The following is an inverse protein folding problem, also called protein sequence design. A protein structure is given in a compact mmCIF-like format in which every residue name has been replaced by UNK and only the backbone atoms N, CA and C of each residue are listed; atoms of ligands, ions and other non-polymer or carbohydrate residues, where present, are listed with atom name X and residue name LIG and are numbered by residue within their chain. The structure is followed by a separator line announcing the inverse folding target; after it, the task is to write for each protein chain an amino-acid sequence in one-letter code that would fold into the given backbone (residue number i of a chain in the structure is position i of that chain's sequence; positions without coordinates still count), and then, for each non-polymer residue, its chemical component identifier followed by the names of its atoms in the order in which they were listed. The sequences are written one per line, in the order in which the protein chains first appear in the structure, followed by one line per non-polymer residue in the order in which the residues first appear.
data_IF_425250615355
#
_entry.id   IF_425250615355
#
_cell.length_a   1.000
_cell.length_b   1.000
_cell.length_c   1.000
_cell.angle_alpha   90.00
_cell.angle_beta   90.00
_cell.angle_gamma   90.00
#
_symmetry.space_group_name_H-M   'P 1'
#
loop_
_entity.id
_entity.type
_entity.pdbx_description
1 polymer ?
#
# COMPACT_ATOMS: atom_id res chain seq x y z
N UNK A 1 21.84 1.68 -22.24
CA UNK A 1 20.49 1.70 -21.93
C UNK A 1 19.71 0.53 -21.18
N UNK A 2 20.13 1.11 -20.12
CA UNK A 2 19.56 -0.05 -18.58
C UNK A 2 18.21 -0.35 -18.86
N UNK A 3 17.55 -1.73 -19.43
CA UNK A 3 16.46 -2.44 -19.31
C UNK A 3 17.16 -3.02 -17.91
N UNK A 4 16.42 -2.06 -16.65
CA UNK A 4 15.99 -2.85 -15.83
C UNK A 4 14.38 -3.43 -15.86
N UNK A 5 15.19 -4.88 -16.03
CA UNK A 5 13.93 -5.82 -15.90
C UNK A 5 13.25 -5.58 -14.16
N UNK A 6 12.22 -4.83 -13.94
CA UNK A 6 11.94 -4.37 -12.75
C UNK A 6 11.71 -5.85 -11.60
N UNK A 7 12.75 -6.00 -11.00
CA UNK A 7 12.44 -7.46 -10.42
C UNK A 7 10.58 -7.75 -9.71
N UNK A 8 10.20 -8.67 -10.40
CA UNK A 8 9.01 -9.19 -10.08
C UNK A 8 9.05 -8.89 -8.62
N UNK A 9 8.29 -8.32 -7.70
CA UNK A 9 8.21 -8.48 -5.84
C UNK A 9 7.22 -9.17 -5.61
N UNK A 10 7.53 -10.08 -4.58
CA UNK A 10 6.38 -11.30 -4.48
C UNK A 10 5.70 -10.63 -3.29
N UNK A 11 4.39 -10.40 -3.25
CA UNK A 11 3.05 -10.07 -1.96
C UNK A 11 3.25 -11.52 -1.34
N UNK A 12 3.39 -11.04 0.47
CA UNK A 12 3.59 -12.00 1.40
C UNK A 12 2.14 -11.44 2.11
N UNK A 13 1.16 -12.06 2.39
CA UNK A 13 0.12 -11.90 3.33
C UNK A 13 0.39 -12.08 4.86
N UNK A 14 1.92 -12.90 5.06
CA UNK A 14 2.19 -13.23 6.40
C UNK A 14 1.12 -14.18 6.94
N UNK A 15 1.67 -15.19 7.43
CA UNK A 15 1.31 -16.78 7.91
C UNK A 15 0.92 -16.41 9.55
N UNK A 16 -0.28 -17.11 9.72
CA UNK A 16 -0.97 -16.97 10.63
C UNK A 16 -2.04 -15.58 10.95
N UNK A 17 -2.04 -14.79 9.75
CA UNK A 17 -2.90 -13.32 10.26
C UNK A 17 -4.09 -13.22 9.95
N UNK A 18 -5.21 -13.85 10.50
CA UNK A 18 -6.72 -13.75 10.12
C UNK A 18 -7.38 -12.46 9.93
N UNK A 19 -6.64 -11.48 9.67
CA UNK A 19 -6.59 -9.82 9.35
C UNK A 19 -7.54 -9.47 7.75
N UNK A 20 -7.53 -10.61 7.05
CA UNK A 20 -7.24 -10.28 6.25
C UNK A 20 -8.89 -11.39 5.17
N UNK A 21 -9.99 -11.23 6.41
CA UNK A 21 -11.31 -11.55 6.75
C UNK A 21 -12.06 -10.53 6.99
N UNK A 22 -11.56 -9.34 6.11
CA UNK A 22 -12.71 -8.27 5.78
C UNK A 22 -14.12 -9.24 4.74
N UNK A 23 -15.21 -8.89 4.96
CA UNK A 23 -16.51 -9.41 4.91
C UNK A 23 -17.22 -8.73 4.24
N UNK A 24 -16.84 -7.09 3.52
CA UNK A 24 -17.05 -6.34 2.48
C UNK A 24 -16.21 -5.98 1.61
N UNK A 25 -16.43 -5.22 0.69
CA UNK A 25 -15.97 -5.03 -0.83
C UNK A 25 -15.45 -3.77 -0.80
N UNK A 26 -14.77 -3.41 0.62
CA UNK A 26 -13.89 -1.79 0.43
C UNK A 26 -12.86 -1.91 1.33
N UNK A 27 -12.34 -1.33 1.58
CA UNK A 27 -10.84 -1.10 2.34
C UNK A 27 -11.27 -0.44 3.52
N UNK A 28 -10.84 -0.57 4.41
CA UNK A 28 -11.10 0.55 5.89
C UNK A 28 -10.11 -0.57 7.02
N UNK A 29 -10.92 -0.10 8.36
CA UNK A 29 -10.47 -0.24 9.57
C UNK A 29 -11.49 -0.71 10.93
N UNK A 30 -10.71 -1.56 11.55
CA UNK A 30 -11.79 -2.65 12.15
C UNK A 30 -10.60 -2.13 13.56
N UNK A 31 -11.56 -1.94 14.37
CA UNK A 31 -10.79 -1.98 16.34
C UNK A 31 -9.65 -2.86 16.46
N UNK A 32 -8.75 -2.96 17.13
CA UNK A 32 -8.42 -4.35 17.61
C UNK A 32 -6.82 -3.74 18.97
N UNK A 33 -6.16 -4.69 20.00
CA UNK A 33 -5.87 -4.64 21.06
C UNK A 33 -4.51 -3.20 21.14
N UNK A 34 -4.11 -3.09 19.88
CA UNK A 34 -2.62 -2.21 19.82
C UNK A 34 -3.06 -1.43 18.59
N UNK A 35 -4.78 -1.08 18.75
CA UNK A 35 -4.69 0.17 17.59
C UNK A 35 -5.62 -0.25 16.18
N UNK A 36 -6.41 0.26 15.57
CA UNK A 36 -6.91 -0.11 14.31
C UNK A 36 -6.32 -0.66 13.31
N UNK A 37 -6.91 -2.11 13.14
CA UNK A 37 -6.39 -3.15 12.20
C UNK A 37 -6.70 -2.42 10.77
N UNK A 38 -5.38 -2.56 10.06
CA UNK A 38 -5.95 -2.11 8.52
C UNK A 38 -6.50 -3.40 7.66
N UNK A 39 -7.56 -3.06 6.41
CA UNK A 39 -7.63 -4.30 5.78
C UNK A 39 -8.62 -4.73 4.81
N UNK A 40 -7.63 -5.28 3.92
CA UNK A 40 -8.42 -5.06 2.16
C UNK A 40 -9.71 -5.80 2.21
N UNK A 41 -10.19 -4.99 1.02
CA UNK A 41 -11.65 -5.64 0.54
C UNK A 41 -11.42 -7.18 0.24
N UNK A 42 -12.64 -7.94 0.46
CA UNK A 42 -12.43 -9.39 0.00
C UNK A 42 -12.24 -9.57 -1.37
N UNK A 43 -12.29 -8.66 -2.37
CA UNK A 43 -11.97 -9.09 -3.41
C UNK A 43 -10.30 -8.95 -4.05
N UNK A 44 -9.85 -8.82 -3.23
CA UNK A 44 -8.20 -8.25 -3.06
C UNK A 44 -7.21 -10.14 -3.24
N UNK A 45 -7.57 -10.65 -4.23
CA UNK A 45 -6.57 -11.80 -4.58
C UNK A 45 -5.49 -11.88 -4.06
N UNK A 46 -4.08 -12.47 -3.61
CA UNK A 46 -2.97 -12.74 -3.76
C UNK A 46 -1.78 -12.15 -4.96
N UNK A 47 -2.62 -12.71 -6.22
CA UNK A 47 -2.27 -12.64 -7.45
C UNK A 47 -2.73 -10.52 -7.40
N UNK A 48 -4.07 -9.72 -7.78
CA UNK A 48 -4.22 -9.28 -7.29
C UNK A 48 -3.36 -7.58 -6.61
N UNK A 49 -2.85 -8.74 -5.05
CA UNK A 49 -2.29 -7.75 -4.70
C UNK A 49 -0.50 -7.93 -5.07
N UNK A 50 -0.42 -9.01 -5.64
CA UNK A 50 0.94 -8.55 -6.01
C UNK A 50 1.08 -8.30 -7.33
N UNK A 51 -0.24 -7.84 -8.31
CA UNK A 51 0.12 -6.72 -9.58
C UNK A 51 -0.30 -5.37 -9.06
N UNK A 52 -0.47 -5.14 -7.90
CA UNK A 52 -0.41 -3.65 -7.46
C UNK A 52 0.11 -3.64 -6.78
N UNK A 53 0.85 -4.36 -5.99
CA UNK A 53 2.41 -4.10 -5.06
C UNK A 53 3.54 -3.76 -6.13
N UNK A 54 3.53 -4.15 -7.48
CA UNK A 54 4.84 -4.36 -8.46
C UNK A 54 4.04 -2.52 -9.41
N UNK A 55 2.92 -2.19 -9.52
CA UNK A 55 2.93 -0.98 -9.67
C UNK A 55 3.10 -0.27 -9.01
N UNK A 56 3.75 -0.37 -7.45
CA UNK A 56 3.78 0.85 -6.42
C UNK A 56 5.08 1.32 -6.92
N UNK A 57 4.66 2.60 -5.72
CA UNK A 57 5.93 3.80 -5.87
C UNK A 57 7.08 3.07 -4.71
N UNK A 58 7.90 3.30 -4.69
CA UNK A 58 9.12 2.74 -3.64
C UNK A 58 9.38 4.08 -3.24
N UNK A 59 9.76 4.04 -1.85
CA UNK A 59 9.75 5.07 -0.31
C UNK A 59 11.57 4.13 0.27
N UNK A 60 12.46 5.24 0.07
CA UNK A 60 13.51 4.76 1.12
C UNK A 60 13.49 5.61 1.64
N UNK A 61 14.36 5.50 3.24
CA UNK A 61 14.11 6.05 3.92
C UNK A 61 15.63 7.16 3.79
N UNK A 62 16.63 6.53 3.69
CA UNK A 62 17.80 6.96 3.05
C UNK A 62 18.43 7.07 1.89
N UNK A 63 19.39 7.95 0.79
CA UNK A 63 18.91 8.09 -0.60
C UNK A 63 19.69 6.84 -0.92
N UNK A 64 20.83 6.47 -0.15
CA UNK A 64 21.90 5.18 -0.42
C UNK A 64 21.02 3.35 0.10
N UNK A 65 20.01 3.61 0.18
CA UNK A 65 19.07 2.15 0.49
C UNK A 65 19.13 1.45 -0.99
N UNK A 66 19.49 0.36 -1.28
CA UNK A 66 19.00 -0.31 -2.39
C UNK A 66 18.30 -0.95 -2.14
N UNK A 67 17.58 -1.41 -1.27
CA UNK A 67 16.15 -1.81 -1.18
C UNK A 67 15.29 -0.92 -0.12
N UNK A 68 13.91 -0.69 -0.85
CA UNK A 68 13.31 0.13 -0.36
C UNK A 68 12.92 -0.20 1.46
N UNK A 69 11.97 1.08 2.14
CA UNK A 69 11.66 0.78 3.58
C UNK A 69 10.01 0.12 3.22
N UNK A 70 9.68 0.83 2.26
CA UNK A 70 8.28 0.85 1.64
C UNK A 70 7.57 1.15 0.59
N UNK A 71 6.40 0.41 -0.34
CA UNK A 71 5.60 0.72 -1.37
C UNK A 71 4.68 1.05 -1.39
N UNK A 72 4.31 2.09 -1.70
CA UNK A 72 3.21 2.39 -1.84
C UNK A 72 2.30 2.81 -2.72
N UNK A 73 0.99 2.50 -3.21
CA UNK A 73 0.09 1.91 -4.28
C UNK A 73 -1.21 2.36 -4.13
N UNK A 74 -1.91 2.65 -5.34
CA UNK A 74 -3.47 2.63 -4.94
C UNK A 74 -4.36 1.49 -5.68
N UNK A 75 -5.10 1.38 -5.06
CA UNK A 75 -6.01 0.39 -5.56
C UNK A 75 -7.54 0.86 -5.68
N UNK A 76 -8.78 1.58 -6.34
CA UNK A 76 -9.73 1.82 -5.98
C UNK A 76 -9.69 3.07 -5.32
N UNK A 77 -8.78 3.78 -5.52
CA UNK A 77 -8.63 5.14 -4.85
C UNK A 77 -8.28 4.97 -3.30
N UNK A 78 -8.32 3.37 -2.67
CA UNK A 78 -7.51 3.51 -1.94
C UNK A 78 -6.01 3.28 -1.79
N UNK A 79 -4.95 4.00 -0.88
CA UNK A 79 -3.93 4.36 -0.53
C UNK A 79 -3.14 2.52 0.12
N UNK A 80 -2.82 2.20 -0.49
CA UNK A 80 -1.95 1.04 0.05
C UNK A 80 0.19 0.94 0.58
N UNK A 81 -0.54 0.66 2.10
CA UNK A 81 1.36 0.64 1.99
C UNK A 81 1.65 -0.75 2.12
N UNK A 82 3.29 -1.31 1.61
CA UNK A 82 3.85 -2.52 1.77
C UNK A 82 5.12 -2.56 2.57
N UNK A 83 5.01 -3.42 3.38
CA UNK A 83 6.30 -3.11 4.11
C UNK A 83 7.06 -4.42 4.01
N UNK A 84 8.58 -4.44 3.59
CA UNK A 84 9.24 -6.04 3.70
C UNK A 84 8.68 -6.40 4.43
N UNK A 85 8.57 -8.00 4.53
CA UNK A 85 8.70 -9.21 4.88
C UNK A 85 9.96 -9.87 5.20
N UNK A 86 10.56 -10.03 3.85
CA UNK A 86 11.61 -10.47 3.68
C UNK A 86 12.50 -9.56 2.57
N UNK A 87 13.39 -8.44 2.86
CA UNK A 87 14.21 -7.44 2.63
C UNK A 87 14.71 -7.92 1.41
N UNK A 88 13.76 -7.30 0.56
CA UNK A 88 14.50 -6.91 -1.31
C UNK A 88 13.72 -8.23 -2.03
N UNK A 89 12.58 -9.08 -1.48
CA UNK A 89 12.19 -10.28 -1.91
C UNK A 89 10.74 -10.67 -1.59
N UNK A 90 10.46 -10.43 -0.54
CA UNK A 90 8.51 -9.95 -0.10
C UNK A 90 7.89 -9.40 1.05
N UNK A 91 6.84 -8.61 0.67
CA UNK A 91 6.18 -7.79 0.71
C UNK A 91 4.68 -8.20 1.75
N UNK A 92 4.51 -7.26 2.56
CA UNK A 92 3.00 -7.02 3.03
C UNK A 92 2.71 -6.23 3.23
N UNK A 93 1.13 -5.93 2.14
CA UNK A 93 0.58 -5.00 1.77
C UNK A 93 -0.75 -4.61 2.77
N UNK A 94 -0.83 -3.06 3.17
CA UNK A 94 -2.31 -2.90 4.03
C UNK A 94 -2.62 -1.64 3.72
N UNK A 95 -4.00 -1.23 3.88
CA UNK A 95 -4.29 0.04 3.55
C UNK A 95 -3.95 0.79 4.56
N UNK A 96 -3.41 2.31 3.95
CA UNK A 96 -2.28 3.18 4.59
C UNK A 96 -3.72 4.45 5.17
N UNK A 97 -2.95 5.00 6.24
CA UNK A 97 -3.45 6.07 6.99
C UNK A 97 -2.49 6.97 7.38
N UNK A 98 -2.36 7.43 7.36
CA UNK A 98 -1.60 9.33 8.03
C UNK A 98 -2.00 9.85 9.36
N UNK A 99 -2.95 9.81 9.56
CA UNK A 99 -4.13 10.13 10.96
C UNK A 99 -3.45 9.73 12.44
N UNK A 100 -2.52 8.54 12.06
CA UNK A 100 -2.13 7.70 13.26
C UNK A 100 -1.47 8.63 14.22
N UNK A 101 -1.42 8.60 15.51
CA UNK A 101 -0.43 9.28 16.38
C UNK A 101 1.08 9.12 16.00
N UNK A 102 2.06 9.86 15.66
CA UNK A 102 3.19 9.45 15.51
C UNK A 102 3.84 9.14 14.45
N UNK A 103 2.71 8.59 13.56
CA UNK A 103 3.00 8.39 11.72
C UNK A 103 3.24 10.22 11.14
N UNK A 104 4.30 9.41 10.48
CA UNK A 104 4.28 10.86 9.62
C UNK A 104 3.76 10.71 8.37
N UNK A 105 3.36 11.80 7.68
CA UNK A 105 2.57 11.98 6.56
C UNK A 105 3.49 11.43 5.05
N UNK A 106 2.85 11.23 4.41
CA UNK A 106 3.04 11.04 2.98
C UNK A 106 3.95 12.24 2.24
N UNK A 107 5.07 12.13 2.10
CA UNK A 107 5.94 13.07 1.58
C UNK A 107 4.88 13.50 -0.18
N UNK A 108 5.32 14.60 -0.83
CA UNK A 108 4.45 14.88 -1.86
C UNK A 108 4.54 14.89 -3.16
N UNK A 109 5.84 14.42 -3.33
CA UNK A 109 6.47 13.30 -3.81
C UNK A 109 5.28 11.86 -4.56
N UNK A 110 5.72 11.61 -3.04
CA UNK A 110 4.61 10.07 -3.04
C UNK A 110 3.08 10.65 -3.42
N UNK A 111 2.73 11.25 -2.82
CA UNK A 111 1.04 11.81 -2.80
C UNK A 111 0.67 12.26 -4.62
N UNK A 112 1.56 12.89 -4.96
CA UNK A 112 1.59 13.09 -6.65
C UNK A 112 1.49 12.15 -7.33
N UNK A 113 2.94 11.06 -6.90
CA UNK A 113 2.61 9.79 -8.37
C UNK A 113 1.45 8.78 -7.86
N UNK A 114 0.81 8.67 -6.47
CA UNK A 114 -0.34 8.25 -5.95
C UNK A 114 -1.57 8.58 -7.03
N UNK A 115 -1.51 9.55 -6.40
CA UNK A 115 -2.80 10.79 -7.55
C UNK A 115 -2.62 10.21 -9.19
N UNK A 116 -1.59 10.53 -9.47
CA UNK A 116 -1.38 9.93 -11.33
C UNK A 116 -2.03 8.86 -11.21
N UNK A 117 -1.92 7.62 -10.65
CA UNK A 117 -2.16 6.78 -10.65
C UNK A 117 -3.53 6.26 -10.30
N UNK A 118 -4.18 6.92 -9.30
CA UNK A 118 -5.43 7.03 -9.37
C UNK A 118 -6.25 7.61 -10.63
N UNK A 119 -5.90 8.43 -10.88
CA UNK A 119 -6.52 9.08 -12.09
C UNK A 119 -6.46 8.02 -13.13
N UNK A 120 -5.55 7.55 -13.58
CA UNK A 120 -4.92 6.75 -14.56
C UNK A 120 -5.94 5.41 -14.64
N UNK A 121 -6.52 5.36 -13.70
CA UNK A 121 -7.63 4.23 -13.33
C UNK A 121 -9.58 4.52 -12.93
N UNK A 122 -9.38 6.22 -13.13
CA UNK A 122 -10.60 6.41 -13.26
C UNK A 122 -10.73 6.46 -11.81
N UNK A 123 -10.17 6.54 -10.65
CA UNK A 123 -10.27 7.27 -9.21
C UNK A 123 -9.93 8.18 -8.38
N UNK A 124 -10.03 8.83 -8.84
CA UNK A 124 -9.12 10.10 -8.42
C UNK A 124 -9.72 10.81 -7.51
N UNK A 125 -11.32 10.55 -7.32
CA UNK A 125 -12.49 10.62 -6.07
C UNK A 125 -12.45 10.56 -5.12
N UNK A 126 -11.99 9.20 -4.89
CA UNK A 126 -11.98 7.81 -3.77
C UNK A 126 -10.31 8.35 -3.55
N UNK A 127 -9.41 8.47 -3.92
CA UNK A 127 -8.47 8.89 -3.97
C UNK A 127 -8.59 10.15 -2.71
N UNK A 128 -9.14 11.33 -3.30
CA UNK A 128 -9.01 12.56 -2.73
C UNK A 128 -9.93 12.51 -1.30
N UNK A 129 -10.93 11.71 -1.38
CA UNK A 129 -11.97 11.23 -0.10
C UNK A 129 -10.92 10.12 0.75
N UNK A 130 -9.81 9.58 0.56
CA UNK A 130 -9.22 8.74 1.36
C UNK A 130 -8.38 9.43 2.08
N UNK A 131 -7.42 10.73 1.37
CA UNK A 131 -6.49 11.54 1.59
C UNK A 131 -7.01 12.53 2.73
N UNK A 132 -8.60 13.19 2.31
CA UNK A 132 -9.16 13.82 3.47
C UNK A 132 -9.39 12.95 4.53
N UNK A 133 -10.18 11.91 4.74
CA UNK A 133 -10.41 10.70 5.92
C UNK A 133 -9.48 10.62 6.86
N UNK A 134 -8.46 9.87 5.96
CA UNK A 134 -6.95 9.09 6.33
C UNK A 134 -5.67 9.73 6.57
N UNK A 135 -5.58 11.19 5.46
CA UNK A 135 -4.01 11.08 5.81
C UNK A 135 -3.80 11.92 6.73
#
# INVERSE_FOLDING_TARGET
MANTEAEIRLYERGEGRHKHRWKHDFAGFEPGDKGQIGKCPKSITEQLATEILNQGVPYYDDLGDEIPSKIYSVHKGVIYEAAPTMPGISWHGYPWRGNLRGRRPLSSRIVRKLKKMAEKSGHSKEFEQWLKQYG
#
